data_IF_324011693825
#
_entry.id   IF_324011693825
#
_cell.length_a   1.000
_cell.length_b   1.000
_cell.length_c   1.000
_cell.angle_alpha   90.00
_cell.angle_beta   90.00
_cell.angle_gamma   90.00
#
_symmetry.space_group_name_H-M   'P 1'
#
loop_
_entity.id
_entity.type
_entity.pdbx_description
1 polymer ?
#
# COMPACT_ATOMS: atom_id res chain seq x y z
N UNK A 1 -1.25 -15.03 0.92
CA UNK A 1 -1.80 -14.62 -0.68
C UNK A 1 -2.91 -13.45 0.08
N UNK A 2 -2.36 -12.06 -0.76
CA UNK A 2 -3.91 -10.73 -0.59
C UNK A 2 -4.56 -10.79 -1.47
N UNK A 3 -5.62 -10.77 -1.37
CA UNK A 3 -6.69 -10.32 -2.07
C UNK A 3 -6.55 -8.59 -2.09
N UNK A 4 -6.30 -7.52 -2.94
CA UNK A 4 -6.23 -6.55 -2.85
C UNK A 4 -7.92 -6.13 -3.18
N UNK A 5 -8.32 -5.13 -3.07
CA UNK A 5 -9.78 -4.27 -3.36
C UNK A 5 -9.44 -2.77 -3.14
N UNK A 6 -9.31 -2.44 -4.43
CA UNK A 6 -9.11 -1.06 -4.57
C UNK A 6 -10.55 -0.13 -4.02
N UNK A 7 -10.52 1.05 -3.28
CA UNK A 7 -11.73 1.57 -2.69
C UNK A 7 -13.17 1.42 -3.82
N UNK A 8 -12.57 1.91 -5.12
CA UNK A 8 -13.48 2.30 -6.50
C UNK A 8 -14.33 1.06 -6.85
N UNK A 9 -13.61 0.00 -6.41
CA UNK A 9 -14.11 -1.42 -6.66
C UNK A 9 -15.54 -1.71 -5.59
N UNK A 10 -15.69 -1.14 -4.35
CA UNK A 10 -16.54 -1.11 -3.32
C UNK A 10 -17.16 -0.16 -3.44
N UNK A 11 -17.23 1.21 -4.08
CA UNK A 11 -18.04 2.38 -3.98
C UNK A 11 -18.84 2.53 -5.34
N UNK A 12 -17.86 2.44 -6.61
CA UNK A 12 -18.45 2.67 -7.63
C UNK A 12 -18.69 1.83 -8.69
N UNK A 13 -18.28 0.36 -8.49
CA UNK A 13 -18.53 -0.94 -9.04
C UNK A 13 -19.87 -1.54 -8.71
N UNK A 14 -19.28 -2.83 -7.49
CA UNK A 14 -20.35 -3.29 -6.77
C UNK A 14 -20.42 -2.31 -5.20
N UNK A 15 -21.42 -2.40 -5.08
CA UNK A 15 -21.88 -1.57 -3.74
C UNK A 15 -21.38 -2.94 -2.77
N UNK A 16 -20.47 -2.49 -1.47
CA UNK A 16 -19.44 -3.01 -0.80
C UNK A 16 -20.38 -4.17 -0.08
N UNK A 17 -21.52 -4.41 -0.10
CA UNK A 17 -22.24 -5.40 0.81
C UNK A 17 -22.27 -6.79 -0.28
N UNK A 18 -22.01 -6.94 -1.44
CA UNK A 18 -22.33 -7.70 -2.19
C UNK A 18 -20.84 -8.65 -2.53
N UNK A 19 -19.85 -7.21 -2.35
CA UNK A 19 -18.25 -7.99 -2.44
C UNK A 19 -17.76 -8.33 -1.45
N UNK A 20 -17.49 -8.11 -0.34
CA UNK A 20 -16.75 -7.98 1.20
C UNK A 20 -17.33 -9.48 1.69
N UNK A 21 -18.68 -9.32 1.73
CA UNK A 21 -19.04 -10.85 2.79
C UNK A 21 -18.68 -12.27 1.65
N UNK A 22 -19.12 -12.19 0.28
CA UNK A 22 -18.49 -13.77 0.02
C UNK A 22 -16.85 -13.87 -0.61
N UNK A 23 -16.40 -12.62 -0.78
CA UNK A 23 -15.10 -12.46 -0.65
C UNK A 23 -14.13 -13.19 0.65
N UNK A 24 -14.32 -12.34 2.27
CA UNK A 24 -14.02 -12.94 2.77
C UNK A 24 -14.02 -14.67 3.43
N UNK A 25 -15.56 -14.53 3.12
CA UNK A 25 -15.97 -16.38 2.91
C UNK A 25 -15.23 -17.35 2.07
N UNK A 26 -14.68 -17.16 0.65
CA UNK A 26 -13.99 -17.36 0.39
C UNK A 26 -12.59 -17.62 0.49
N UNK A 27 -11.64 -16.19 1.29
CA UNK A 27 -10.74 -16.47 1.92
C UNK A 27 -10.32 -17.61 3.10
N UNK A 28 -11.27 -17.23 4.11
CA UNK A 28 -11.68 -18.18 5.69
C UNK A 28 -11.37 -19.63 4.64
N UNK A 29 -12.45 -20.10 3.98
CA UNK A 29 -12.43 -21.11 3.51
C UNK A 29 -10.83 -21.80 2.35
N UNK A 30 -10.02 -21.15 2.23
CA UNK A 30 -9.06 -20.97 1.26
C UNK A 30 -8.07 -22.16 2.06
N UNK A 31 -7.48 -23.21 1.19
CA UNK A 31 -6.59 -24.26 1.46
C UNK A 31 -5.36 -23.49 2.32
N UNK A 32 -5.42 -22.51 1.89
CA UNK A 32 -3.90 -21.83 2.29
C UNK A 32 -4.12 -20.09 3.13
N UNK A 33 -3.23 -19.58 3.45
CA UNK A 33 -3.46 -18.29 4.25
C UNK A 33 -4.16 -17.40 3.25
N UNK A 34 -5.20 -16.31 3.43
CA UNK A 34 -5.67 -15.61 2.17
C UNK A 34 -5.82 -14.04 3.49
N UNK A 35 -5.40 -12.98 3.08
CA UNK A 35 -5.52 -11.80 3.45
C UNK A 35 -6.73 -10.89 2.80
N UNK A 36 -7.48 -10.14 3.13
CA UNK A 36 -8.20 -9.59 2.57
C UNK A 36 -7.62 -7.90 2.39
N UNK A 37 -7.81 -7.40 1.81
CA UNK A 37 -6.84 -6.06 1.95
C UNK A 37 -7.32 -4.73 1.28
N UNK A 38 -7.81 -3.28 2.23
CA UNK A 38 -8.33 -2.37 1.00
C UNK A 38 -7.43 -1.87 0.69
N UNK A 39 -7.26 -1.79 -0.96
CA UNK A 39 -6.08 -1.19 -1.43
C UNK A 39 -6.14 0.70 -1.49
N UNK A 40 -5.56 1.59 -1.17
CA UNK A 40 -5.85 2.89 -1.37
C UNK A 40 -6.90 3.60 -0.67
N UNK A 41 -7.02 3.12 0.25
CA UNK A 41 -8.19 3.51 1.10
C UNK A 41 -8.00 5.45 2.13
N UNK A 42 -8.64 6.08 1.44
CA UNK A 42 -8.51 7.76 1.12
C UNK A 42 -9.79 8.04 2.15
N UNK A 43 -10.73 7.63 2.02
CA UNK A 43 -11.87 7.70 2.97
C UNK A 43 -12.48 7.42 4.55
N UNK A 44 -12.08 7.65 5.75
CA UNK A 44 -11.52 7.19 6.54
C UNK A 44 -12.75 6.41 7.05
N UNK A 45 -14.05 6.84 6.59
CA UNK A 45 -15.68 5.97 6.93
C UNK A 45 -15.49 4.68 6.35
N UNK A 46 -14.65 4.80 4.84
CA UNK A 46 -15.17 3.83 3.93
C UNK A 46 -13.73 2.58 4.70
N UNK A 47 -12.50 3.13 5.60
CA UNK A 47 -11.34 2.18 5.26
C UNK A 47 -12.17 1.16 7.01
N UNK A 48 -12.76 2.24 8.07
CA UNK A 48 -13.50 1.73 9.49
C UNK A 48 -14.61 0.47 8.55
N UNK A 49 -15.29 0.82 7.36
CA UNK A 49 -16.12 0.16 7.15
C UNK A 49 -15.70 -1.23 6.74
N UNK A 50 -14.75 -0.93 6.26
CA UNK A 50 -14.25 -2.80 5.57
C UNK A 50 -13.52 -3.39 7.14
N UNK A 51 -12.74 -2.84 7.94
CA UNK A 51 -12.56 -3.31 8.97
C UNK A 51 -13.37 -4.53 9.52
N UNK A 52 -14.45 -3.18 9.95
CA UNK A 52 -16.29 -3.53 10.14
C UNK A 52 -16.71 -5.31 9.55
N UNK A 53 -16.26 -5.12 8.38
CA UNK A 53 -16.98 -6.00 7.56
C UNK A 53 -16.27 -7.31 7.60
N UNK A 54 -14.96 -7.02 8.28
CA UNK A 54 -14.02 -8.41 8.28
C UNK A 54 -12.50 -8.42 7.59
N UNK A 55 -12.49 -7.21 6.81
CA UNK A 55 -10.41 -7.18 6.27
C UNK A 55 -9.90 -7.52 7.17
N UNK A 56 -8.44 -8.20 6.99
CA UNK A 56 -7.55 -8.44 7.63
C UNK A 56 -6.83 -7.69 7.53
N UNK A 57 -6.63 -6.48 6.74
CA UNK A 57 -5.59 -5.83 6.33
C UNK A 57 -6.59 -4.80 5.56
N UNK A 58 -6.07 -3.41 6.10
CA UNK A 58 -6.40 -2.03 5.30
C UNK A 58 -5.27 -1.10 5.10
N UNK A 59 -4.99 -0.70 3.83
CA UNK A 59 -4.13 0.41 3.24
C UNK A 59 -4.89 1.89 3.82
N UNK A 60 -4.12 2.88 4.85
CA UNK A 60 -4.89 4.35 4.73
C UNK A 60 -4.03 5.05 3.84
N UNK A 61 -4.46 5.84 2.99
CA UNK A 61 -3.32 6.28 1.98
C UNK A 61 -3.95 8.13 2.28
N UNK A 62 -3.20 7.94 2.99
CA UNK A 62 -3.33 9.62 3.34
C UNK A 62 -2.12 10.57 3.03
N UNK A 63 -1.61 9.87 2.08
CA UNK A 63 -0.13 10.54 1.43
C UNK A 63 -0.49 12.11 1.34
N UNK A 64 -1.77 12.24 0.47
CA UNK A 64 -1.76 13.78 -0.25
C UNK A 64 -1.96 14.93 0.77
N UNK A 65 -2.60 14.56 1.94
CA UNK A 65 -2.10 15.53 3.48
C UNK A 65 -1.05 15.60 3.51
N UNK A 66 -0.86 16.52 4.56
CA UNK A 66 0.93 17.34 4.74
C UNK A 66 1.27 16.40 5.57
N UNK A 67 2.36 16.00 6.04
CA UNK A 67 3.29 15.27 6.90
C UNK A 67 2.58 14.71 7.82
N UNK A 68 2.51 16.21 8.48
CA UNK A 68 2.31 15.71 10.40
C UNK A 68 0.64 15.25 9.74
N UNK A 69 -0.21 15.40 9.28
CA UNK A 69 -2.14 15.36 9.06
C UNK A 69 -1.59 13.77 8.81
N UNK A 70 -0.88 13.15 7.69
CA UNK A 70 -0.71 12.14 7.53
C UNK A 70 -0.27 11.41 8.59
N UNK A 71 0.13 11.16 9.35
CA UNK A 71 1.12 10.41 10.52
C UNK A 71 -0.20 10.60 11.53
N UNK A 72 -0.96 11.32 11.96
CA UNK A 72 -2.11 11.70 12.58
C UNK A 72 -3.11 10.91 11.98
N UNK A 73 -3.56 10.97 10.89
CA UNK A 73 -4.55 10.10 10.87
C UNK A 73 -4.28 8.64 10.84
N UNK A 74 -3.31 8.27 10.10
CA UNK A 74 -2.45 7.00 9.92
C UNK A 74 -2.48 6.27 11.24
N UNK A 75 -1.96 7.07 12.47
CA UNK A 75 -1.86 6.49 13.83
C UNK A 75 -2.62 6.05 14.49
N UNK A 76 -4.43 6.91 14.58
CA UNK A 76 -5.42 6.67 14.37
C UNK A 76 -5.98 5.87 13.88
N UNK A 77 -5.56 5.45 12.38
CA UNK A 77 -6.62 4.13 11.68
C UNK A 77 -5.29 2.71 12.54
N UNK A 78 -4.14 2.87 12.96
CA UNK A 78 -3.45 1.89 13.22
C UNK A 78 -4.56 1.54 14.89
N UNK A 79 -4.57 2.62 15.77
CA UNK A 79 -5.36 2.34 17.11
C UNK A 79 -6.28 1.52 16.80
N UNK A 80 -7.38 1.96 15.25
CA UNK A 80 -9.08 1.31 15.54
C UNK A 80 -8.70 0.13 14.94
N UNK A 81 -7.46 -0.17 13.70
CA UNK A 81 -7.72 -1.61 13.58
C UNK A 81 -6.94 -2.59 14.48
N UNK A 82 -6.27 -2.37 15.12
CA UNK A 82 -5.80 -3.51 16.66
C UNK A 82 -7.32 -4.07 17.44
N UNK A 83 -8.49 -3.66 16.99
CA UNK A 83 -9.81 -3.78 17.80
C UNK A 83 -10.27 -5.20 17.11
N UNK A 84 -9.59 -4.81 15.48
CA UNK A 84 -10.43 -5.72 14.68
C UNK A 84 -8.99 -6.62 14.55
N UNK A 85 -8.03 -6.87 14.91
CA UNK A 85 -7.10 -7.40 15.06
C UNK A 85 -6.56 -7.62 13.37
N UNK A 86 -6.27 -6.33 12.81
CA UNK A 86 -6.40 -6.48 11.37
C UNK A 86 -4.88 -5.25 11.03
N UNK A 87 -4.06 -5.73 10.06
CA UNK A 87 -3.07 -4.79 9.66
C UNK A 87 -3.38 -3.65 8.99
N UNK A 88 -2.44 -2.52 9.27
CA UNK A 88 -2.21 -1.26 8.39
C UNK A 88 -1.12 -1.50 7.48
N UNK A 89 -1.31 -0.82 6.16
CA UNK A 89 -0.46 -0.46 5.63
C UNK A 89 -0.44 1.26 5.14
N UNK A 90 0.26 1.98 5.31
CA UNK A 90 0.37 3.45 4.90
C UNK A 90 1.29 3.90 3.55
N UNK A 91 1.49 4.99 2.88
CA UNK A 91 2.55 5.17 2.11
C UNK A 91 2.89 6.81 2.76
N UNK A 92 4.08 6.99 2.07
CA UNK A 92 4.64 8.31 2.49
C UNK A 92 5.55 8.18 1.37
N UNK A 93 5.51 9.45 0.51
CA UNK A 93 5.61 10.18 -0.61
C UNK A 93 4.77 10.15 -1.67
N UNK A 94 4.95 10.03 -3.25
CA UNK A 94 3.72 10.05 -3.94
C UNK A 94 4.54 9.37 -5.27
N UNK A 95 3.53 8.28 -5.37
CA UNK A 95 3.47 7.66 -6.95
C UNK A 95 3.20 7.98 -8.35
N UNK A 96 4.15 8.21 -9.26
CA UNK A 96 3.60 8.39 -10.70
C UNK A 96 2.46 7.37 -10.78
N UNK A 97 2.06 7.76 -12.35
CA UNK A 97 1.20 7.36 -13.05
C UNK A 97 1.61 7.00 -14.32
N UNK A 98 1.74 6.13 -15.51
CA UNK A 98 1.82 5.76 -16.77
C UNK A 98 1.14 6.71 -17.31
N UNK A 99 -0.33 6.42 -16.89
CA UNK A 99 -1.66 7.59 -18.04
C UNK A 99 -1.06 8.86 -17.46
N UNK A 100 -0.80 9.54 -18.31
CA UNK A 100 -0.66 11.05 -19.04
C UNK A 100 1.07 11.06 -18.66
N UNK A 101 1.90 9.99 -18.75
CA UNK A 101 3.27 10.28 -19.26
C UNK A 101 3.54 10.61 -17.58
N UNK A 102 3.17 10.83 -16.95
CA UNK A 102 3.45 11.46 -15.08
C UNK A 102 4.08 10.07 -14.48
N UNK A 103 5.51 9.43 -15.27
CA UNK A 103 6.64 8.53 -14.50
C UNK A 103 6.77 9.19 -13.14
N UNK A 104 7.46 8.05 -12.15
CA UNK A 104 8.08 7.96 -10.90
C UNK A 104 9.39 9.11 -11.23
N UNK A 105 9.10 10.26 -10.85
CA UNK A 105 10.58 10.50 -10.70
C UNK A 105 11.64 10.56 -9.70
N UNK A 106 12.77 11.57 -9.63
CA UNK A 106 13.36 11.82 -8.38
C UNK A 106 12.83 13.20 -7.27
N UNK A 107 11.70 14.08 -7.38
CA UNK A 107 10.79 14.33 -6.79
C UNK A 107 9.79 13.08 -6.09
N UNK A 108 9.71 12.42 -6.70
CA UNK A 108 8.63 11.80 -6.33
C UNK A 108 9.71 10.28 -5.45
N UNK A 109 10.56 10.09 -5.00
CA UNK A 109 10.95 9.68 -4.57
C UNK A 109 10.79 9.42 -3.10
N UNK A 110 10.57 8.75 -2.42
CA UNK A 110 10.64 8.56 -0.82
C UNK A 110 11.71 8.97 -0.41
N UNK A 111 12.14 10.26 0.53
CA UNK A 111 13.06 10.21 1.70
C UNK A 111 13.23 9.02 2.52
N UNK A 112 14.16 7.98 2.55
CA UNK A 112 14.64 7.16 3.84
C UNK A 112 14.49 7.66 4.99
N UNK A 113 14.74 8.81 5.72
CA UNK A 113 15.08 9.40 6.79
C UNK A 113 13.58 10.08 6.93
N UNK A 114 12.37 10.29 6.36
CA UNK A 114 10.87 10.80 6.24
C UNK A 114 10.21 9.32 6.58
N UNK A 115 10.05 8.10 5.85
CA UNK A 115 9.79 6.94 5.89
C UNK A 115 10.04 6.04 7.17
N UNK A 116 11.39 6.29 7.41
CA UNK A 116 11.71 5.98 9.07
C UNK A 116 11.23 6.73 10.13
N UNK A 117 10.91 7.60 10.12
CA UNK A 117 10.11 8.50 10.88
C UNK A 117 8.68 8.37 11.03
N UNK A 118 8.19 8.67 10.04
CA UNK A 118 7.06 8.01 9.42
C UNK A 118 5.89 6.73 10.31
N UNK A 119 7.14 5.67 10.01
CA UNK A 119 6.79 4.09 10.95
C UNK A 119 7.00 4.17 12.09
N UNK A 120 7.89 4.64 12.41
CA UNK A 120 8.20 4.60 14.34
C UNK A 120 7.05 5.63 14.31
N UNK A 121 6.36 6.85 14.12
CA UNK A 121 5.35 7.84 14.91
C UNK A 121 3.35 7.12 14.26
N UNK A 122 3.91 5.96 13.52
CA UNK A 122 2.37 5.58 13.34
C UNK A 122 2.32 4.13 13.43
N UNK A 123 3.40 3.26 13.91
CA UNK A 123 3.59 2.13 14.37
C UNK A 123 2.33 1.45 13.34
N UNK A 124 2.10 1.46 12.20
CA UNK A 124 1.82 0.63 10.72
C UNK A 124 2.67 -0.82 10.68
N UNK A 125 1.94 -1.66 9.72
CA UNK A 125 2.23 -3.31 10.03
C UNK A 125 3.06 -2.70 8.33
N UNK A 126 2.91 -2.37 7.42
CA UNK A 126 3.99 -2.48 6.01
C UNK A 126 4.38 -0.55 5.97
N UNK A 127 4.91 -0.52 4.71
CA UNK A 127 4.93 0.68 4.37
C UNK A 127 5.36 0.67 2.66
N UNK A 128 4.08 1.41 1.93
CA UNK A 128 4.30 1.61 0.50
C UNK A 128 5.74 2.49 0.51
N UNK A 129 6.48 2.26 -0.52
CA UNK A 129 7.61 3.36 -0.67
C UNK A 129 7.51 3.26 -2.13
N UNK A 130 8.06 4.84 -2.66
CA UNK A 130 8.54 5.23 -4.19
C UNK A 130 9.79 5.25 -4.45
N UNK A 131 10.23 4.08 -5.54
CA UNK A 131 11.50 3.74 -5.72
C UNK A 131 11.90 3.57 -7.08
N UNK A 132 11.09 4.05 -8.21
CA UNK A 132 11.07 3.44 -9.60
C UNK A 132 10.09 3.01 -10.20
N UNK A 133 9.08 2.65 -9.42
CA UNK A 133 7.50 2.06 -10.15
C UNK A 133 6.71 3.09 -10.60
N UNK A 134 5.32 2.34 -11.34
CA UNK A 134 4.58 3.76 -11.29
C UNK A 134 3.43 3.01 -11.49
N UNK A 135 1.90 3.57 -11.63
CA UNK A 135 0.65 2.69 -11.78
C UNK A 135 0.34 2.64 -13.13
N UNK A 136 0.09 1.55 -13.89
CA UNK A 136 -0.17 1.50 -15.13
C UNK A 136 0.78 0.37 -16.20
N UNK A 137 0.28 0.10 -17.24
CA UNK A 137 1.14 -0.67 -18.40
C UNK A 137 2.34 0.03 -18.89
N UNK A 138 3.51 0.24 -18.70
CA UNK A 138 4.58 0.50 -19.00
C UNK A 138 4.42 0.32 -20.62
N UNK A 139 4.90 1.52 -21.47
CA UNK A 139 5.52 1.07 -23.14
C UNK A 139 6.22 0.00 -23.08
N UNK A 140 5.62 -0.83 -24.62
CA UNK A 140 6.69 -2.02 -24.87
C UNK A 140 8.60 -1.96 -24.85
N UNK A 141 9.41 -2.54 -24.18
CA UNK A 141 10.69 -2.26 -24.20
C UNK A 141 11.09 -1.14 -23.08
N UNK A 142 10.34 -0.29 -22.57
CA UNK A 142 10.63 0.56 -21.16
C UNK A 142 10.97 -0.41 -19.80
N UNK A 143 11.87 0.04 -19.35
CA UNK A 143 11.92 -0.50 -17.86
C UNK A 143 12.32 0.42 -17.16
N UNK A 144 11.59 0.65 -16.15
CA UNK A 144 11.61 1.94 -14.97
C UNK A 144 13.22 1.65 -14.33
N UNK A 145 14.02 2.64 -14.12
CA UNK A 145 14.89 2.44 -12.95
C UNK A 145 14.51 2.31 -11.69
N UNK A 146 15.11 1.64 -10.80
CA UNK A 146 14.69 1.62 -9.55
C UNK A 146 15.81 2.22 -8.43
N UNK A 147 15.81 2.87 -7.37
CA UNK A 147 16.27 3.10 -6.70
C UNK A 147 16.34 2.67 -5.26
N UNK A 148 17.42 0.87 -5.26
CA UNK A 148 17.20 0.19 -4.27
C UNK A 148 18.00 0.48 -2.92
N UNK A 149 18.79 1.43 -3.29
CA UNK A 149 19.58 2.19 -1.87
C UNK A 149 18.45 2.37 -0.62
N UNK A 150 16.99 3.16 -0.98
CA UNK A 150 15.83 3.85 -0.78
C UNK A 150 15.36 2.56 0.27
N UNK A 151 15.12 1.00 -0.06
CA UNK A 151 14.88 -0.16 0.15
C UNK A 151 15.75 -0.32 1.07
N UNK A 152 17.10 -0.67 0.87
CA UNK A 152 17.94 -0.51 1.98
C UNK A 152 18.26 -0.61 3.26
N UNK A 153 17.89 1.23 3.15
CA UNK A 153 18.17 1.85 4.03
C UNK A 153 17.17 1.83 5.05
N UNK A 154 15.81 2.03 4.59
CA UNK A 154 14.61 2.06 5.30
C UNK A 154 14.69 0.53 5.91
N UNK A 155 14.87 -0.77 5.18
CA UNK A 155 14.50 -2.14 5.49
C UNK A 155 15.57 -2.38 6.67
N UNK A 156 16.97 -2.08 6.88
CA UNK A 156 18.24 -1.70 7.47
C UNK A 156 17.70 -1.11 9.01
N UNK A 157 16.68 -0.07 8.76
CA UNK A 157 16.59 0.79 10.01
C UNK A 157 15.22 0.12 10.93
N UNK A 158 13.96 -0.07 10.24
CA UNK A 158 12.90 -0.32 10.91
C UNK A 158 12.72 -2.00 10.63
N UNK A 159 13.34 -2.62 10.20
CA UNK A 159 13.25 -4.42 9.69
C UNK A 159 11.65 -4.25 8.94
N UNK A 160 10.82 -3.91 9.24
CA UNK A 160 9.39 -3.73 8.63
C UNK A 160 9.51 -3.93 7.45
N UNK A 161 8.34 -5.32 7.07
CA UNK A 161 7.55 -5.20 5.70
C UNK A 161 7.69 -3.82 4.70
N UNK A 162 7.80 -3.66 3.48
CA UNK A 162 8.02 -2.80 2.51
C UNK A 162 7.12 -3.28 1.44
N UNK A 163 6.46 -2.45 0.89
CA UNK A 163 5.15 -2.55 -0.31
C UNK A 163 5.58 -1.33 -1.43
N UNK A 164 5.86 -2.19 -2.64
CA UNK A 164 6.40 -2.05 -3.79
C UNK A 164 4.82 -2.36 -4.84
N UNK A 165 4.21 -0.66 -4.97
CA UNK A 165 3.17 -0.44 -5.66
C UNK A 165 3.50 -0.42 -7.25
N UNK A 166 2.59 -0.76 -8.38
CA UNK A 166 2.83 -0.16 -9.32
C UNK A 166 3.97 -1.56 -9.77
N UNK A 167 3.96 -2.40 -9.69
CA UNK A 167 5.05 -3.75 -10.28
C UNK A 167 4.68 -4.51 -11.84
N UNK A 168 3.45 -4.12 -11.93
CA UNK A 168 2.98 -4.30 -13.38
C UNK A 168 4.38 -3.78 -14.61
N UNK A 169 5.08 -4.91 -15.07
CA UNK A 169 5.78 -4.39 -16.56
C UNK A 169 7.02 -3.67 -15.93
N UNK A 170 7.56 -3.33 -14.39
CA UNK A 170 8.80 -3.22 -14.23
C UNK A 170 10.12 -4.07 -14.40
N UNK A 171 9.64 -5.36 -14.89
CA UNK A 171 10.70 -6.49 -15.32
C UNK A 171 11.18 -6.67 -14.65
N UNK A 172 11.12 -8.20 -14.83
CA UNK A 172 11.44 -9.08 -14.28
C UNK A 172 12.74 -9.30 -12.86
N UNK A 173 13.36 -8.66 -13.72
CA UNK A 173 14.77 -8.46 -12.41
C UNK A 173 14.90 -7.16 -11.11
N UNK A 174 14.07 -6.22 -11.82
CA UNK A 174 13.15 -5.15 -10.45
C UNK A 174 12.65 -5.76 -9.41
N UNK A 175 11.94 -6.47 -9.95
CA UNK A 175 11.13 -7.49 -8.54
C UNK A 175 12.16 -7.86 -7.90
N UNK A 176 12.74 -8.98 -8.68
CA UNK A 176 13.42 -10.18 -7.73
C UNK A 176 14.55 -9.44 -7.15
N UNK A 177 15.11 -8.11 -7.50
CA UNK A 177 15.94 -7.21 -6.46
C UNK A 177 15.15 -7.23 -5.35
N UNK A 178 13.97 -6.31 -5.56
CA UNK A 178 13.15 -5.77 -4.69
C UNK A 178 12.81 -6.96 -3.20
N UNK A 179 12.41 -8.19 -4.04
CA UNK A 179 12.15 -8.88 -2.66
C UNK A 179 13.16 -9.28 -1.83
N UNK A 180 14.67 -9.47 -2.94
CA UNK A 180 16.11 -9.82 -2.25
C UNK A 180 16.30 -8.96 -0.92
N UNK A 181 15.95 -7.74 -1.18
CA UNK A 181 16.73 -6.87 -0.43
C UNK A 181 15.31 -6.54 0.98
#
# INVERSE_FOLDING_TARGET
>A
IIIDLLQDHLTSHLGSRFLTKPIIKMAEEASVEVAINLDHGQDVAIVKQCLADGFSSVMMDASSYPYEENVAITKKMVEFAEVYNASVEAEVGNIGAVTGDNYTNQDMYTDPLVAIDFAKRTGIDALAISYGSSHGDYPEGFTPAFQFDIVRKIKTATNMPLVLHGGSGCGAENIRESVRL
#
